data_IF_751544830005
#
_entry.id   IF_751544830005
#
_cell.length_a   1.000
_cell.length_b   1.000
_cell.length_c   1.000
_cell.angle_alpha   90.00
_cell.angle_beta   90.00
_cell.angle_gamma   90.00
#
_symmetry.space_group_name_H-M   'P 1'
#
loop_
_entity.id
_entity.type
_entity.pdbx_description
1 polymer ?
#
# COMPACT_ATOMS: atom_id res chain seq x y z
N UNK A 1 15.77 3.55 27.92
CA UNK A 1 15.24 4.22 26.45
C UNK A 1 16.13 3.90 25.23
N UNK A 2 15.21 4.73 24.48
CA UNK A 2 15.78 4.51 22.99
C UNK A 2 17.45 5.64 22.52
N UNK A 3 18.31 4.31 22.39
CA UNK A 3 19.94 5.57 21.88
C UNK A 3 19.91 5.75 20.57
N UNK A 4 20.37 6.80 19.96
CA UNK A 4 20.98 6.84 18.76
C UNK A 4 22.46 7.05 19.13
N UNK A 5 23.14 6.04 17.85
CA UNK A 5 24.87 5.65 17.63
C UNK A 5 25.21 6.46 16.66
N UNK A 6 26.03 7.68 16.29
CA UNK A 6 26.49 8.18 15.61
C UNK A 6 27.84 7.92 14.99
N UNK A 7 28.56 7.35 14.61
CA UNK A 7 29.49 7.51 13.61
C UNK A 7 30.26 8.66 12.62
N UNK A 8 31.40 9.42 13.02
CA UNK A 8 31.56 10.69 12.48
C UNK A 8 33.33 9.77 11.92
N UNK A 9 33.65 10.29 10.71
CA UNK A 9 34.34 9.36 10.03
C UNK A 9 35.55 11.22 9.47
N UNK A 10 36.20 11.51 9.24
CA UNK A 10 37.18 12.43 8.73
C UNK A 10 38.15 11.73 7.65
N UNK A 11 37.92 12.47 6.62
CA UNK A 11 38.80 12.01 5.46
C UNK A 11 40.09 12.75 5.46
N UNK A 12 41.14 12.60 4.62
CA UNK A 12 42.38 13.21 4.77
C UNK A 12 42.59 14.49 4.69
N UNK A 13 41.54 15.10 3.71
CA UNK A 13 41.28 16.65 3.50
C UNK A 13 40.27 17.29 4.41
N UNK A 14 39.84 16.36 5.83
CA UNK A 14 39.62 17.14 6.78
C UNK A 14 38.24 17.40 6.98
N UNK A 15 37.25 16.47 5.72
CA UNK A 15 35.54 16.63 5.33
C UNK A 15 35.34 15.71 6.67
N UNK A 16 34.29 15.68 7.65
CA UNK A 16 33.69 15.11 7.81
C UNK A 16 32.59 14.45 7.04
N UNK A 17 32.34 13.10 7.52
CA UNK A 17 31.13 12.20 6.85
C UNK A 17 30.58 11.26 8.43
N UNK A 18 29.17 11.58 8.74
CA UNK A 18 28.58 11.31 9.64
C UNK A 18 27.27 10.41 9.28
N UNK A 19 27.72 8.77 9.91
CA UNK A 19 27.03 8.03 9.70
C UNK A 19 25.84 7.58 10.77
N UNK A 20 25.03 7.33 11.17
CA UNK A 20 23.90 7.27 11.94
C UNK A 20 23.30 5.43 12.09
N UNK A 21 23.27 4.99 13.20
CA UNK A 21 22.47 3.92 13.80
C UNK A 21 21.49 4.83 14.45
N UNK A 22 20.13 4.80 14.07
CA UNK A 22 19.06 5.31 14.68
C UNK A 22 18.61 3.55 15.76
N UNK A 23 17.91 4.16 16.37
CA UNK A 23 16.54 2.90 16.83
C UNK A 23 17.58 1.55 17.82
N UNK A 24 18.49 2.05 18.68
CA UNK A 24 19.03 1.16 19.62
C UNK A 24 18.32 1.14 21.06
N UNK A 25 17.00 0.06 21.15
CA UNK A 25 16.55 0.38 21.80
C UNK A 25 17.09 -0.41 23.07
N UNK A 26 17.53 0.60 24.81
CA UNK A 26 17.71 -0.76 25.58
C UNK A 26 16.62 -0.23 26.84
N UNK A 27 15.85 -1.68 27.06
CA UNK A 27 14.69 -1.66 28.04
C UNK A 27 15.20 -1.03 29.60
N UNK A 28 14.81 -0.70 29.84
CA UNK A 28 14.80 0.39 31.15
C UNK A 28 14.59 1.79 32.07
N UNK A 29 13.59 2.74 31.41
CA UNK A 29 13.67 3.87 31.85
C UNK A 29 12.15 4.36 32.22
N UNK A 30 12.06 5.51 33.08
CA UNK A 30 10.29 5.51 33.49
C UNK A 30 10.47 6.89 33.23
N UNK A 31 8.86 7.30 32.91
CA UNK A 31 8.44 8.49 32.38
C UNK A 31 9.44 9.89 32.57
N UNK A 32 10.14 10.17 33.78
CA UNK A 32 10.57 10.83 34.06
C UNK A 32 12.21 10.99 33.06
N UNK A 33 12.38 10.25 32.48
CA UNK A 33 13.37 10.55 31.38
C UNK A 33 12.37 11.21 29.90
N UNK A 34 11.17 11.11 29.53
CA UNK A 34 11.00 11.74 28.74
C UNK A 34 10.94 13.11 29.14
N UNK A 35 10.42 13.48 30.01
CA UNK A 35 10.51 14.82 30.40
C UNK A 35 11.88 15.84 30.50
N UNK A 36 13.14 14.85 31.02
CA UNK A 36 14.17 15.49 30.67
C UNK A 36 14.18 15.29 29.27
N UNK A 37 14.40 14.73 28.39
CA UNK A 37 14.67 14.55 26.96
C UNK A 37 14.03 16.15 26.31
N UNK A 38 12.76 16.55 27.00
CA UNK A 38 12.15 17.78 26.50
C UNK A 38 13.22 19.24 26.85
N UNK A 39 13.91 18.76 27.69
CA UNK A 39 14.72 20.04 28.93
C UNK A 39 15.88 19.89 27.87
N UNK A 40 16.38 19.05 27.66
CA UNK A 40 18.24 18.56 27.18
C UNK A 40 17.77 18.68 25.51
N UNK A 41 16.80 18.49 24.70
CA UNK A 41 16.71 17.99 23.09
C UNK A 41 15.36 18.73 23.38
N UNK A 42 15.25 18.76 21.11
CA UNK A 42 14.18 18.91 20.86
C UNK A 42 13.42 17.96 20.28
N UNK A 43 12.40 17.30 21.12
CA UNK A 43 11.45 16.40 20.80
C UNK A 43 10.62 16.46 19.53
N UNK A 44 10.51 14.91 19.10
CA UNK A 44 9.58 15.10 17.83
C UNK A 44 8.33 14.76 18.50
N UNK A 45 7.59 15.94 18.25
CA UNK A 45 6.05 15.60 18.77
C UNK A 45 5.05 15.08 17.64
N UNK A 46 3.92 14.26 18.50
CA UNK A 46 3.21 13.65 17.41
C UNK A 46 1.51 14.59 17.05
N UNK A 47 1.68 14.99 15.81
CA UNK A 47 0.21 15.48 15.80
C UNK A 47 -1.06 14.56 14.89
N UNK A 48 -2.15 14.95 15.25
CA UNK A 48 -3.32 13.91 14.83
C UNK A 48 -4.11 14.54 13.79
N UNK A 49 -4.09 13.47 12.92
CA UNK A 49 -4.92 13.72 11.26
C UNK A 49 -5.81 13.59 11.25
N UNK A 50 -7.35 14.37 11.05
CA UNK A 50 -8.59 13.53 10.89
C UNK A 50 -9.02 13.92 9.85
N UNK A 51 -9.62 12.94 8.56
CA UNK A 51 -10.06 13.22 7.32
C UNK A 51 -11.68 13.16 7.34
N UNK A 52 -11.91 14.12 6.36
CA UNK A 52 -13.47 14.38 6.20
C UNK A 52 -14.76 12.71 6.03
N UNK A 53 -13.73 11.90 5.35
CA UNK A 53 -13.96 10.61 5.05
C UNK A 53 -12.89 9.15 5.07
N UNK A 54 -13.65 8.34 5.08
CA UNK A 54 -12.51 7.49 4.79
C UNK A 54 -11.87 6.80 3.24
N UNK A 55 -13.24 7.03 2.13
CA UNK A 55 -13.22 6.36 0.69
C UNK A 55 -13.35 7.66 0.22
N UNK A 56 -12.62 8.00 -0.83
CA UNK A 56 -12.76 9.33 -1.70
C UNK A 56 -12.86 8.76 -3.10
N UNK A 57 -13.68 9.62 -3.84
CA UNK A 57 -13.71 9.49 -5.27
C UNK A 57 -12.86 10.11 -6.30
N UNK A 58 -12.44 10.15 -6.51
CA UNK A 58 -11.19 11.13 -8.09
C UNK A 58 -12.18 11.98 -8.27
N UNK A 59 -11.47 13.29 -8.35
CA UNK A 59 -11.98 14.87 -8.07
C UNK A 59 -13.05 15.52 -6.68
N UNK A 60 -12.95 14.47 -5.73
CA UNK A 60 -13.29 14.75 -4.59
C UNK A 60 -12.32 16.05 -3.79
N UNK A 61 -13.31 16.65 -3.05
CA UNK A 61 -12.91 17.38 -1.80
C UNK A 61 -12.32 16.78 -0.71
N UNK A 62 -11.21 16.80 -0.39
CA UNK A 62 -10.87 16.53 0.99
C UNK A 62 -10.98 17.55 2.33
N UNK A 63 -11.42 17.37 3.13
CA UNK A 63 -11.07 17.82 3.99
C UNK A 63 -10.60 17.56 5.61
N UNK A 64 -8.87 18.39 5.13
CA UNK A 64 -8.07 17.50 6.26
C UNK A 64 -8.20 18.37 7.84
N UNK A 65 -8.26 17.89 8.51
CA UNK A 65 -8.26 18.27 10.53
C UNK A 65 -7.01 18.13 10.51
N UNK A 66 -6.27 18.99 11.16
CA UNK A 66 -4.72 18.86 11.72
C UNK A 66 -5.17 19.00 13.31
N UNK A 67 -4.90 18.66 13.94
CA UNK A 67 -5.13 19.06 15.62
C UNK A 67 -3.39 19.35 15.70
N UNK A 68 -2.76 20.68 15.97
CA UNK A 68 -1.74 20.83 16.11
C UNK A 68 -1.31 20.91 18.10
N UNK A 69 -0.76 20.16 18.26
CA UNK A 69 0.29 19.85 19.95
C UNK A 69 0.82 21.58 20.47
N UNK A 70 1.49 22.35 19.13
CA UNK A 70 1.36 23.71 19.53
C UNK A 70 1.18 24.40 18.42
N UNK A 71 0.68 25.75 19.16
CA UNK A 71 0.52 27.15 18.20
C UNK A 71 1.71 28.42 18.90
N UNK A 72 1.91 29.46 17.72
CA UNK A 72 1.74 29.14 15.98
C UNK A 72 2.85 28.39 15.24
N UNK A 73 2.18 27.44 14.06
CA UNK A 73 2.97 26.91 13.51
C UNK A 73 3.00 27.16 11.77
N UNK A 74 3.83 26.83 11.16
CA UNK A 74 3.95 26.48 10.01
C UNK A 74 4.00 25.18 9.44
N UNK A 75 3.33 24.71 8.63
CA UNK A 75 3.14 23.42 8.13
C UNK A 75 3.15 23.11 7.00
N UNK A 76 3.72 21.38 6.41
CA UNK A 76 3.61 21.24 5.24
C UNK A 76 2.71 20.45 4.84
N UNK A 77 1.83 20.13 4.11
CA UNK A 77 1.32 18.44 3.53
C UNK A 77 2.00 18.06 2.20
N UNK A 78 2.54 16.64 2.64
CA UNK A 78 3.22 15.83 1.76
C UNK A 78 2.24 14.61 1.32
N UNK A 79 1.82 14.36 0.01
CA UNK A 79 1.64 13.37 -0.78
C UNK A 79 2.03 12.11 -0.85
N UNK A 80 2.52 11.18 -0.63
CA UNK A 80 3.15 9.91 -1.05
C UNK A 80 2.02 8.94 -1.07
N UNK A 81 2.58 8.51 -2.62
CA UNK A 81 2.10 7.43 -3.65
C UNK A 81 3.26 6.74 -4.34
N UNK A 82 3.26 5.33 -3.56
CA UNK A 82 4.56 4.25 -3.87
C UNK A 82 5.94 5.29 -4.12
N UNK A 83 6.23 6.40 -3.21
CA UNK A 83 7.75 7.02 -3.19
C UNK A 83 7.45 8.18 -4.51
N UNK A 84 6.28 8.27 -5.12
CA UNK A 84 6.04 9.63 -5.80
C UNK A 84 5.54 10.29 -5.09
N UNK A 85 6.26 11.69 -5.01
CA UNK A 85 5.87 12.28 -3.96
C UNK A 85 4.86 14.08 -4.89
N UNK A 86 3.86 14.15 -4.47
CA UNK A 86 3.33 15.59 -4.97
C UNK A 86 3.70 16.69 -4.99
N UNK A 87 2.73 17.83 -5.40
CA UNK A 87 3.53 19.33 -4.45
C UNK A 87 3.12 19.03 -3.64
N UNK A 88 3.92 19.48 -2.23
CA UNK A 88 3.30 19.63 -1.25
C UNK A 88 2.22 20.90 -0.89
N UNK A 89 1.14 21.26 -0.19
CA UNK A 89 0.76 22.48 0.59
C UNK A 89 1.79 23.00 1.72
N UNK A 90 1.90 24.19 1.89
CA UNK A 90 2.05 24.75 2.61
C UNK A 90 0.58 25.82 3.77
N UNK A 91 0.90 25.18 5.06
CA UNK A 91 -0.03 26.32 5.49
C UNK A 91 0.39 26.89 6.80
N UNK A 92 -0.37 27.69 7.60
CA UNK A 92 -0.43 28.26 8.93
C UNK A 92 -1.24 28.48 9.62
N UNK A 93 -0.66 27.78 11.47
CA UNK A 93 -1.57 27.78 12.51
C UNK A 93 -1.19 29.13 12.91
N UNK A 94 -2.51 30.14 13.16
CA UNK A 94 -2.42 31.32 13.81
C UNK A 94 -2.35 31.14 15.16
N UNK A 95 -1.48 31.82 15.98
CA UNK A 95 -1.48 32.18 17.47
C UNK A 95 -2.62 31.77 18.34
N UNK A 96 -2.75 31.09 19.30
CA UNK A 96 -3.90 30.60 20.04
C UNK A 96 -4.91 29.42 19.56
N UNK A 97 -4.42 29.22 18.41
CA UNK A 97 -5.41 28.01 17.44
C UNK A 97 -4.90 26.89 18.13
N UNK A 98 -5.16 25.69 17.99
CA UNK A 98 -4.79 23.83 18.49
C UNK A 98 -5.31 23.46 17.16
N UNK A 99 -5.93 23.96 16.21
CA UNK A 99 -6.53 23.14 14.81
C UNK A 99 -6.24 23.91 13.68
N UNK A 100 -6.44 23.30 12.63
CA UNK A 100 -7.00 23.90 11.07
C UNK A 100 -7.35 23.18 10.43
N UNK A 101 -7.80 23.48 9.59
CA UNK A 101 -8.95 22.50 7.87
C UNK A 101 -8.05 22.71 6.87
N UNK A 102 -6.59 21.66 6.21
CA UNK A 102 -6.35 21.99 4.80
C UNK A 102 -7.98 21.31 3.82
N UNK A 103 -7.83 21.99 2.55
CA UNK A 103 -8.15 21.53 1.53
C UNK A 103 -7.82 21.11 0.45
N UNK A 104 -8.21 20.13 -0.12
CA UNK A 104 -7.23 19.69 -1.65
C UNK A 104 -8.55 18.92 -2.78
N UNK A 105 -7.75 18.69 -3.53
CA UNK A 105 -8.75 17.64 -4.78
C UNK A 105 -8.04 16.95 -4.92
N UNK A 106 -8.83 15.50 -4.63
CA UNK A 106 -8.27 14.08 -4.71
C UNK A 106 -7.81 14.02 -6.90
N UNK A 107 -6.39 13.67 -6.83
CA UNK A 107 -5.98 12.90 -8.07
C UNK A 107 -6.44 11.95 -8.34
N UNK A 108 -6.44 11.86 -9.43
CA UNK A 108 -6.65 10.51 -10.09
C UNK A 108 -5.48 9.57 -10.29
N UNK A 109 -3.80 9.66 -10.23
CA UNK A 109 -2.63 9.68 -9.99
C UNK A 109 -3.11 8.40 -8.37
N UNK A 110 -3.68 9.06 -7.36
CA UNK A 110 -3.63 8.58 -6.19
C UNK A 110 -4.42 7.52 -6.68
N UNK A 111 -5.02 6.46 -7.11
CA UNK A 111 -6.04 5.74 -7.07
C UNK A 111 -5.09 4.36 -7.24
N UNK A 112 -5.14 2.82 -5.83
CA UNK A 112 -6.52 3.06 -5.17
C UNK A 112 -6.32 4.02 -3.58
N UNK A 113 -5.20 4.19 -3.69
CA UNK A 113 -5.02 4.80 -2.08
C UNK A 113 -3.53 5.64 -2.23
N UNK A 114 -3.04 6.17 -1.31
CA UNK A 114 -1.85 7.36 -1.37
C UNK A 114 -1.79 7.86 0.15
N UNK A 115 -0.62 8.05 0.86
CA UNK A 115 -0.45 8.74 1.97
C UNK A 115 -0.10 10.04 2.23
N UNK A 116 -1.10 10.41 3.05
CA UNK A 116 -1.01 11.97 3.78
C UNK A 116 0.11 12.23 4.86
N UNK A 117 1.06 13.03 4.44
CA UNK A 117 1.72 13.28 5.82
C UNK A 117 2.01 14.68 6.20
N UNK A 118 2.13 14.72 6.88
CA UNK A 118 1.86 16.48 8.02
C UNK A 118 2.79 16.71 8.63
N UNK A 119 3.65 17.49 8.38
CA UNK A 119 4.95 18.17 9.30
C UNK A 119 4.94 19.31 9.75
N UNK A 120 4.88 19.72 11.14
CA UNK A 120 4.78 21.21 11.60
C UNK A 120 6.15 21.40 12.16
N UNK A 121 6.05 22.93 11.88
CA UNK A 121 7.34 23.55 12.29
C UNK A 121 7.19 24.58 13.43
N UNK A 122 7.06 25.15 14.46
CA UNK A 122 6.37 25.98 15.50
C UNK A 122 8.08 26.15 16.48
N UNK A 123 7.90 27.42 17.13
CA UNK A 123 8.70 27.55 18.87
C UNK A 123 7.55 27.54 19.45
N UNK A 124 8.06 26.93 21.12
CA UNK A 124 7.56 26.57 22.32
C UNK A 124 8.24 27.30 23.34
N UNK A 125 8.00 28.25 24.31
CA UNK A 125 8.82 28.28 25.49
C UNK A 125 9.41 27.26 26.16
N UNK A 126 10.78 27.04 26.58
CA UNK A 126 11.16 26.26 26.92
C UNK A 126 10.99 25.74 28.44
N UNK A 127 10.47 24.67 28.82
CA UNK A 127 10.36 23.56 30.23
C UNK A 127 11.63 24.33 31.07
N UNK A 128 11.64 25.28 31.82
CA UNK A 128 12.98 25.49 32.35
C UNK A 128 12.28 25.68 33.84
N UNK A 129 13.41 26.12 34.71
CA UNK A 129 12.87 26.23 36.25
C UNK A 129 13.31 27.86 36.19
N UNK A 130 14.09 27.81 35.02
CA UNK A 130 14.85 29.32 35.23
C UNK A 130 14.06 30.15 34.24
N UNK A 131 13.88 31.57 34.67
CA UNK A 131 13.42 32.84 34.16
C UNK A 131 14.12 33.11 33.41
N UNK A 132 13.64 33.32 31.55
CA UNK A 132 14.25 33.89 30.33
C UNK A 132 15.18 33.83 29.64
N UNK A 133 14.92 32.41 29.32
CA UNK A 133 15.15 31.20 27.61
C UNK A 133 14.43 32.06 26.49
N UNK A 134 15.24 31.88 25.23
CA UNK A 134 14.11 31.92 24.13
C UNK A 134 13.47 30.96 24.02
N UNK A 135 12.39 31.10 23.18
CA UNK A 135 11.43 29.49 22.68
C UNK A 135 12.52 28.80 22.36
N UNK A 136 12.09 27.82 22.36
CA UNK A 136 12.83 26.08 21.67
C UNK A 136 12.32 26.12 20.26
N UNK A 137 12.87 25.47 19.28
CA UNK A 137 11.93 24.85 18.13
C UNK A 137 11.16 23.72 18.60
N UNK A 138 9.73 23.52 17.83
CA UNK A 138 9.14 22.57 17.79
C UNK A 138 8.40 22.11 16.31
N UNK A 139 8.69 20.79 16.76
CA UNK A 139 8.07 20.03 15.57
C UNK A 139 6.98 18.73 15.80
N UNK A 140 6.32 18.81 15.11
CA UNK A 140 5.41 17.73 15.11
C UNK A 140 4.92 16.89 13.89
N UNK A 141 4.77 15.80 13.77
CA UNK A 141 4.74 14.89 12.51
C UNK A 141 3.48 14.04 12.68
N UNK A 142 2.54 13.92 11.77
CA UNK A 142 1.84 12.55 11.48
C UNK A 142 1.36 12.44 9.80
N UNK A 143 0.72 11.44 10.38
CA UNK A 143 0.68 10.57 8.80
C UNK A 143 -0.64 9.93 9.27
N UNK A 144 -1.66 9.55 7.40
CA UNK A 144 -2.76 9.14 7.26
C UNK A 144 -3.04 8.34 6.06
N UNK A 145 -3.37 7.37 6.08
CA UNK A 145 -3.18 7.05 4.60
C UNK A 145 -5.28 6.88 4.42
N UNK A 146 -5.36 6.92 2.92
CA UNK A 146 -6.38 7.22 2.66
C UNK A 146 -6.61 6.41 1.26
N UNK A 147 -8.06 5.95 1.36
CA UNK A 147 -8.33 5.05 0.49
C UNK A 147 -9.13 6.24 -1.07
N UNK A 148 -8.87 5.60 -2.23
CA UNK A 148 -9.03 6.16 -3.47
C UNK A 148 -9.75 5.23 -4.14
N UNK A 149 -11.18 5.59 -4.31
CA UNK A 149 -12.01 4.46 -5.07
C UNK A 149 -11.47 4.07 -6.26
N UNK A 150 -11.08 2.79 -6.97
CA UNK A 150 -11.26 2.15 -8.45
C UNK A 150 -12.00 2.43 -9.02
N UNK A 151 -13.19 2.03 -8.76
CA UNK A 151 -14.61 2.95 -9.87
C UNK A 151 -14.71 3.06 -11.27
N UNK A 152 -13.67 4.25 -11.31
CA UNK A 152 -13.02 4.82 -13.01
C UNK A 152 -12.50 3.37 -13.49
N UNK A 153 -12.12 2.42 -13.01
CA UNK A 153 -11.08 1.15 -13.55
C UNK A 153 -12.21 0.29 -13.20
N UNK A 154 -13.18 -0.13 -12.76
CA UNK A 154 -14.44 -0.90 -13.22
C UNK A 154 -14.95 -0.90 -14.25
N UNK A 155 -15.39 -2.49 -14.35
CA UNK A 155 -16.13 -2.81 -15.48
C UNK A 155 -17.37 -3.58 -14.80
N UNK A 156 -18.50 -3.47 -15.04
CA UNK A 156 -19.64 -4.07 -14.48
C UNK A 156 -19.92 -5.37 -15.39
N UNK A 157 -19.59 -6.42 -15.22
CA UNK A 157 -19.82 -7.70 -15.83
C UNK A 157 -20.69 -8.98 -15.96
N UNK A 158 -22.25 -8.86 -16.67
CA UNK A 158 -23.31 -9.53 -16.26
C UNK A 158 -22.98 -10.69 -16.77
N UNK A 159 -23.28 -11.88 -16.45
CA UNK A 159 -22.93 -13.34 -17.16
C UNK A 159 -24.27 -13.79 -16.90
N UNK A 160 -25.36 -13.96 -18.09
CA UNK A 160 -26.55 -14.50 -18.48
C UNK A 160 -26.66 -15.93 -19.11
N UNK A 161 -27.61 -16.36 -18.63
CA UNK A 161 -28.08 -17.39 -19.37
C UNK A 161 -29.76 -17.04 -20.09
N UNK A 162 -29.98 -18.40 -21.24
CA UNK A 162 -31.57 -18.60 -21.77
C UNK A 162 -32.25 -19.08 -20.92
N UNK A 163 -32.07 -19.98 -20.15
CA UNK A 163 -32.69 -21.05 -19.01
C UNK A 163 -32.44 -20.32 -17.94
N UNK A 164 -34.30 -20.10 -17.47
CA UNK A 164 -34.42 -19.59 -16.47
C UNK A 164 -34.15 -20.38 -14.62
N UNK A 165 -33.94 -21.66 -15.07
CA UNK A 165 -33.48 -22.41 -13.89
C UNK A 165 -31.98 -23.25 -13.96
N UNK A 166 -31.21 -22.58 -14.97
CA UNK A 166 -29.87 -22.54 -15.00
C UNK A 166 -30.11 -24.50 -14.97
N UNK A 167 -30.77 -25.35 -15.42
CA UNK A 167 -30.77 -26.72 -15.10
C UNK A 167 -30.18 -26.58 -16.58
N UNK A 168 -29.41 -27.74 -17.16
CA UNK A 168 -29.10 -27.92 -18.34
C UNK A 168 -28.96 -29.26 -18.37
N UNK A 169 -29.27 -30.04 -19.45
CA UNK A 169 -29.29 -31.48 -20.41
C UNK A 169 -27.81 -31.96 -20.43
N UNK A 170 -27.20 -32.85 -19.74
CA UNK A 170 -25.62 -33.11 -20.43
C UNK A 170 -26.04 -33.56 -21.88
N UNK A 171 -24.43 -32.91 -22.40
CA UNK A 171 -24.61 -32.63 -23.97
C UNK A 171 -25.03 -31.61 -24.76
N UNK A 172 -25.79 -31.38 -23.76
CA UNK A 172 -26.92 -29.92 -24.96
C UNK A 172 -25.82 -29.06 -25.02
N UNK A 173 -26.31 -28.15 -26.11
CA UNK A 173 -25.82 -27.13 -26.56
C UNK A 173 -26.69 -25.96 -25.44
N UNK A 174 -25.50 -24.78 -24.91
CA UNK A 174 -25.67 -24.19 -24.21
C UNK A 174 -25.64 -22.07 -24.73
N UNK A 175 -26.23 -21.04 -24.31
CA UNK A 175 -25.75 -20.10 -24.64
C UNK A 175 -25.50 -19.37 -23.22
N UNK A 176 -24.20 -18.53 -23.36
CA UNK A 176 -24.34 -17.66 -22.37
C UNK A 176 -23.76 -16.45 -23.27
N UNK A 177 -24.86 -15.35 -22.10
CA UNK A 177 -24.55 -13.74 -22.66
C UNK A 177 -23.54 -12.98 -22.29
N UNK A 178 -22.73 -12.11 -21.90
CA UNK A 178 -21.91 -11.90 -21.19
C UNK A 178 -22.31 -9.99 -21.66
N UNK A 179 -22.95 -9.16 -20.94
CA UNK A 179 -23.06 -7.90 -20.39
C UNK A 179 -21.99 -6.92 -20.15
N UNK A 180 -21.30 -6.30 -20.68
CA UNK A 180 -20.43 -5.51 -20.13
C UNK A 180 -20.92 -3.83 -20.50
N UNK A 181 -20.87 -3.64 -18.96
CA UNK A 181 -21.64 -1.67 -18.75
C UNK A 181 -20.16 -1.43 -17.97
N UNK A 182 -19.65 0.49 -18.09
CA UNK A 182 -19.06 0.82 -17.15
C UNK A 182 -19.40 0.66 -15.85
N UNK A 183 -18.71 0.92 -14.69
CA UNK A 183 -19.41 0.43 -13.82
C UNK A 183 -20.12 1.78 -12.66
N UNK A 184 -19.75 2.92 -13.50
CA UNK A 184 -20.52 4.49 -12.45
C UNK A 184 -21.54 4.61 -13.92
N UNK A 185 -21.57 5.07 -14.66
CA UNK A 185 -22.44 5.50 -15.96
C UNK A 185 -23.29 4.50 -16.53
N UNK A 186 -22.85 3.13 -15.87
CA UNK A 186 -24.02 2.17 -17.11
C UNK A 186 -23.55 2.27 -18.11
N UNK A 187 -22.80 2.69 -18.81
CA UNK A 187 -23.33 2.52 -20.76
C UNK A 187 -22.19 1.41 -20.65
N UNK A 188 -23.02 1.06 -21.95
CA UNK A 188 -22.49 -0.82 -22.85
C UNK A 188 -21.21 -0.01 -23.17
N UNK A 189 -20.10 -0.84 -23.10
CA UNK A 189 -18.55 -1.09 -23.34
C UNK A 189 -18.78 -1.55 -24.69
N UNK A 190 -18.56 -0.77 -25.95
CA UNK A 190 -17.91 -1.03 -26.97
C UNK A 190 -17.00 -1.71 -27.05
N UNK A 191 -16.28 -2.72 -27.65
CA UNK A 191 -15.12 -3.16 -28.20
C UNK A 191 -14.51 -3.55 -27.03
N UNK A 192 -15.45 -4.15 -25.74
CA UNK A 192 -14.80 -4.84 -25.02
C UNK A 192 -13.81 -6.15 -25.04
N UNK A 193 -12.48 -6.35 -24.59
CA UNK A 193 -12.40 -7.89 -24.71
C UNK A 193 -12.48 -8.81 -23.52
N UNK A 194 -13.46 -9.80 -23.72
CA UNK A 194 -14.04 -11.08 -22.66
C UNK A 194 -13.43 -12.01 -23.01
N UNK A 195 -13.13 -12.68 -21.86
CA UNK A 195 -12.33 -14.21 -22.00
C UNK A 195 -13.25 -15.22 -21.31
N UNK A 196 -14.06 -15.84 -22.13
CA UNK A 196 -15.01 -17.05 -21.12
C UNK A 196 -14.18 -17.97 -20.85
N UNK A 197 -14.76 -18.41 -18.92
CA UNK A 197 -14.22 -19.74 -18.84
C UNK A 197 -15.67 -20.45 -17.77
N UNK A 198 -15.53 -21.94 -18.30
CA UNK A 198 -16.55 -22.73 -17.36
C UNK A 198 -15.62 -23.57 -17.06
N UNK A 199 -15.78 -23.96 -15.42
CA UNK A 199 -15.06 -24.86 -14.78
C UNK A 199 -16.38 -25.88 -14.15
N UNK A 200 -16.04 -27.25 -13.66
CA UNK A 200 -16.67 -28.04 -13.05
C UNK A 200 -16.24 -27.14 -11.71
N UNK A 201 -17.17 -27.17 -10.80
CA UNK A 201 -17.19 -26.39 -9.33
C UNK A 201 -16.58 -27.53 -8.63
N UNK A 202 -17.13 -29.37 -9.17
CA UNK A 202 -16.56 -30.03 -8.07
C UNK A 202 -14.86 -30.36 -8.02
N UNK A 203 -14.44 -29.31 -8.82
CA UNK A 203 -12.53 -29.90 -8.79
C UNK A 203 -12.45 -28.07 -8.38
N UNK A 204 -13.11 -27.21 -8.66
CA UNK A 204 -12.67 -25.95 -7.85
C UNK A 204 -12.77 -25.80 -6.49
N UNK A 205 -13.80 -26.86 -5.88
CA UNK A 205 -14.05 -26.95 -4.37
C UNK A 205 -13.39 -27.54 -3.39
N UNK A 206 -12.31 -28.09 -4.31
CA UNK A 206 -11.31 -28.91 -3.45
C UNK A 206 -10.38 -28.26 -3.34
N UNK A 207 -10.27 -27.04 -3.29
CA UNK A 207 -9.17 -25.93 -3.11
C UNK A 207 -9.70 -24.88 -2.45
N UNK A 208 -11.10 -24.41 -2.44
CA UNK A 208 -11.93 -23.19 -2.49
C UNK A 208 -11.45 -22.07 -3.45
N UNK A 209 -10.70 -22.46 -4.69
CA UNK A 209 -10.48 -21.88 -5.64
C UNK A 209 -11.37 -21.04 -5.98
N UNK A 210 -11.35 -19.70 -5.55
CA UNK A 210 -12.02 -18.26 -6.24
C UNK A 210 -10.79 -17.45 -7.61
N UNK A 211 -11.29 -17.08 -8.64
CA UNK A 211 -10.74 -16.15 -9.60
C UNK A 211 -10.14 -14.66 -8.68
N UNK A 212 -9.18 -14.36 -9.03
CA UNK A 212 -9.29 -13.11 -8.34
C UNK A 212 -9.14 -12.02 -9.34
N UNK A 213 -10.04 -10.80 -8.75
CA UNK A 213 -10.53 -10.17 -9.46
C UNK A 213 -8.98 -9.26 -10.37
N UNK A 214 -9.30 -9.32 -12.24
CA UNK A 214 -8.04 -8.51 -12.38
C UNK A 214 -7.89 -6.89 -12.21
N UNK A 215 -9.11 -6.47 -11.33
CA UNK A 215 -8.56 -4.95 -11.27
C UNK A 215 -7.60 -4.92 -10.04
N UNK A 216 -7.49 -5.60 -8.89
CA UNK A 216 -6.88 -5.69 -7.87
C UNK A 216 -5.53 -6.42 -8.00
N UNK A 217 -5.26 -7.02 -9.13
CA UNK A 217 -3.70 -7.35 -9.62
C UNK A 217 -3.31 -5.92 -11.02
N UNK A 218 -4.02 -5.13 -11.27
CA UNK A 218 -3.17 -4.06 -12.24
C UNK A 218 -3.54 -2.84 -11.34
N UNK A 219 -4.43 -2.29 -10.50
CA UNK A 219 -4.31 -1.38 -9.55
C UNK A 219 -4.51 -1.86 -7.99
N UNK A 220 -3.60 -2.61 -7.48
CA UNK A 220 -2.66 -2.92 -6.28
C UNK A 220 -2.73 -1.57 -5.28
N UNK A 221 -3.18 -2.11 -3.95
CA UNK A 221 -3.05 -1.05 -2.77
C UNK A 221 -1.47 -0.98 -3.00
N UNK A 222 -1.47 0.94 -3.26
CA UNK A 222 -0.20 1.86 -2.79
C UNK A 222 0.29 1.96 -1.39
N UNK A 223 1.32 1.60 -1.03
CA UNK A 223 1.83 1.97 0.36
C UNK A 223 2.74 3.16 0.33
N UNK A 224 2.63 3.61 1.29
CA UNK A 224 3.80 4.50 1.01
C UNK A 224 5.30 4.24 1.07
N UNK A 225 6.16 4.95 0.55
CA UNK A 225 7.44 4.10 0.12
C UNK A 225 8.42 5.29 0.30
N UNK A 226 8.16 6.13 1.17
CA UNK A 226 9.13 7.39 1.11
C UNK A 226 9.79 6.92 2.97
N UNK A 227 11.04 7.25 3.34
CA UNK A 227 11.64 7.23 4.30
C UNK A 227 11.88 9.00 4.72
N UNK A 228 11.64 8.87 6.03
CA UNK A 228 11.97 10.29 7.18
C UNK A 228 13.07 10.31 7.59
N UNK A 229 14.06 11.47 7.24
CA UNK A 229 15.11 11.67 8.54
C UNK A 229 14.74 13.00 8.93
N UNK A 230 14.60 12.93 10.28
CA UNK A 230 14.45 14.28 11.19
C UNK A 230 15.82 14.32 11.59
N UNK A 231 16.92 15.70 11.69
CA UNK A 231 18.03 15.69 12.20
C UNK A 231 17.89 16.76 13.52
N UNK A 232 16.46 17.69 13.63
CA UNK A 232 16.26 18.46 14.72
C UNK A 232 16.26 17.77 16.17
N UNK A 233 16.03 16.63 16.06
CA UNK A 233 15.70 15.76 17.58
C UNK A 233 17.24 15.23 18.11
N UNK A 234 17.97 15.55 17.08
CA UNK A 234 19.26 15.70 17.53
C UNK A 234 20.03 17.43 17.81
N UNK A 235 18.90 18.22 17.98
CA UNK A 235 19.73 19.95 18.71
C UNK A 235 19.37 19.90 20.09
N UNK A 236 20.87 19.33 20.51
CA UNK A 236 20.85 20.22 22.07
C UNK A 236 20.48 21.31 22.01
N UNK A 237 19.62 21.79 23.16
CA UNK A 237 19.02 22.59 24.14
C UNK A 237 19.88 23.23 25.16
N UNK A 238 21.05 23.52 23.95
CA UNK A 238 21.97 24.10 25.53
C UNK A 238 21.57 25.57 26.82
N UNK A 239 21.90 25.30 28.01
CA UNK A 239 21.48 26.49 28.61
C UNK A 239 22.96 27.53 28.23
N UNK A 240 22.79 28.93 28.89
CA UNK A 240 23.77 29.70 28.67
C UNK A 240 24.89 29.28 29.40
N UNK A 241 25.10 28.85 30.90
CA UNK A 241 26.13 28.39 31.13
C UNK A 241 26.83 27.40 30.75
N UNK A 242 26.34 26.42 30.14
CA UNK A 242 26.63 25.05 29.23
C UNK A 242 27.24 25.76 27.98
N UNK A 243 27.12 26.82 26.89
CA UNK A 243 27.89 27.27 25.84
C UNK A 243 28.63 28.48 26.65
N UNK A 244 28.89 28.52 27.57
CA UNK A 244 30.27 29.54 28.14
C UNK A 244 30.96 28.14 28.93
N UNK A 245 30.38 26.90 29.34
CA UNK A 245 31.74 26.14 29.13
C UNK A 245 32.31 25.44 28.06
N UNK A 246 31.20 25.26 27.07
CA UNK A 246 31.64 24.41 26.05
C UNK A 246 32.37 25.20 25.12
N UNK A 247 32.18 26.79 25.19
CA UNK A 247 33.10 27.48 24.63
C UNK A 247 34.32 27.70 25.28
N UNK A 248 34.82 27.94 26.20
CA UNK A 248 36.04 27.28 26.78
C UNK A 248 36.56 26.36 26.66
N UNK A 249 36.10 24.72 26.73
CA UNK A 249 36.51 23.56 26.40
C UNK A 249 37.03 23.62 24.90
N UNK A 250 36.00 24.13 24.30
CA UNK A 250 36.37 24.02 22.78
C UNK A 250 38.02 25.31 22.53
N UNK A 251 38.26 26.37 23.42
CA UNK A 251 39.23 26.98 23.08
C UNK A 251 40.18 26.70 24.15
N UNK A 252 39.97 25.57 25.09
CA UNK A 252 41.34 25.19 25.99
C UNK A 252 42.01 23.48 24.76
N UNK A 253 40.92 23.28 23.85
CA UNK A 253 41.27 22.11 23.08
C UNK A 253 41.63 22.40 21.96
N UNK A 254 42.05 23.69 21.32
CA UNK A 254 42.77 23.74 20.04
C UNK A 254 44.04 23.17 20.32
N UNK A 255 44.96 22.69 21.62
CA UNK A 255 46.13 21.93 21.17
C UNK A 255 45.81 20.56 21.13
N UNK A 256 44.81 19.68 21.52
CA UNK A 256 44.96 18.57 21.59
C UNK A 256 43.55 17.72 20.55
N UNK A 257 43.79 17.35 19.83
CA UNK A 257 43.21 16.23 19.28
C UNK A 257 42.60 14.93 20.02
N UNK A 258 40.96 15.29 20.10
CA UNK A 258 40.17 14.58 21.55
C UNK A 258 39.86 13.49 19.91
N UNK A 259 40.48 11.99 20.25
CA UNK A 259 40.06 10.73 19.49
C UNK A 259 39.33 10.28 21.15
N UNK A 260 37.70 10.24 20.29
CA UNK A 260 36.79 9.41 21.14
C UNK A 260 37.15 8.27 20.38
N UNK A 261 37.41 6.97 20.77
CA UNK A 261 37.43 5.82 20.82
C UNK A 261 36.54 5.11 20.71
N UNK A 262 35.76 4.10 19.62
CA UNK A 262 34.98 3.33 19.89
C UNK A 262 35.44 2.05 19.96
N UNK A 263 35.32 1.15 21.00
CA UNK A 263 35.67 -0.23 21.21
C UNK A 263 35.00 -1.28 19.82
N UNK A 264 36.40 -2.19 19.47
CA UNK A 264 36.67 -3.38 18.65
C UNK A 264 34.81 -3.86 17.86
N UNK A 265 35.15 -3.75 16.54
CA UNK A 265 34.71 -4.89 15.84
C UNK A 265 34.85 -5.81 15.81
N UNK A 266 33.83 -7.00 15.36
CA UNK A 266 34.19 -8.31 14.91
C UNK A 266 33.13 -8.35 13.68
N UNK A 267 33.40 -8.25 12.41
CA UNK A 267 32.76 -9.00 11.31
C UNK A 267 32.78 -10.33 11.45
N UNK A 268 31.63 -10.78 10.39
CA UNK A 268 31.42 -12.51 10.34
C UNK A 268 30.48 -12.68 8.87
N UNK A 269 30.83 -12.62 7.82
CA UNK A 269 29.87 -13.22 6.61
C UNK A 269 29.81 -14.62 7.00
N UNK A 270 28.57 -14.84 6.04
CA UNK A 270 28.01 -16.04 5.20
C UNK A 270 27.10 -15.99 4.25
N UNK A 271 27.75 -17.04 3.01
CA UNK A 271 27.73 -17.38 2.00
C UNK A 271 27.00 -18.54 2.39
N UNK A 272 25.56 -18.52 1.78
CA UNK A 272 25.08 -19.92 1.01
C UNK A 272 24.73 -19.62 -0.24
N UNK A 273 25.22 -20.43 -1.02
CA UNK A 273 24.23 -21.01 -2.46
C UNK A 273 23.82 -22.14 -2.19
N UNK A 274 22.81 -22.46 -2.84
CA UNK A 274 21.93 -24.10 -3.14
C UNK A 274 21.22 -24.03 -4.06
N UNK A 275 21.70 -24.93 -5.18
CA UNK A 275 21.05 -25.57 -6.37
C UNK A 275 20.17 -26.36 -6.13
N UNK A 276 19.19 -26.83 -6.90
CA UNK A 276 17.89 -27.16 -7.54
C UNK A 276 18.84 -28.54 -8.31
N UNK A 277 17.80 -29.46 -8.37
CA UNK A 277 17.49 -30.32 -9.36
C UNK A 277 16.05 -30.94 -9.20
N UNK A 278 15.29 -31.02 -10.80
CA UNK A 278 14.21 -31.26 -11.02
C UNK A 278 14.52 -32.79 -11.40
N UNK A 279 13.10 -33.35 -11.70
CA UNK A 279 13.32 -35.16 -12.11
C UNK A 279 11.27 -35.32 -11.66
N UNK A 280 10.65 -35.31 -13.06
CA UNK A 280 9.55 -36.15 -13.79
C UNK A 280 9.69 -37.80 -13.41
N UNK A 281 8.71 -38.18 -12.83
CA UNK A 281 8.03 -39.53 -13.87
C UNK A 281 6.63 -39.74 -13.99
N UNK A 282 6.54 -39.99 -14.95
CA UNK A 282 4.80 -40.07 -15.43
C UNK A 282 4.66 -41.97 -15.13
N UNK A 283 2.98 -42.51 -14.71
CA UNK A 283 2.79 -43.66 -14.87
C UNK A 283 1.49 -43.82 -15.58
N UNK A 284 1.46 -43.80 -16.52
CA UNK A 284 -0.13 -44.60 -17.53
C UNK A 284 -0.45 -45.66 -16.77
N UNK A 285 -1.83 -45.87 -17.14
CA UNK A 285 -1.94 -47.62 -16.84
C UNK A 285 -3.35 -47.79 -18.13
N UNK A 286 -2.96 -48.43 -18.69
CA UNK A 286 -4.11 -48.86 -19.46
C UNK A 286 -4.79 -50.29 -18.76
N UNK A 287 -6.26 -50.24 -19.54
CA UNK A 287 -6.67 -51.63 -18.98
C UNK A 287 -8.26 -51.42 -20.02
N UNK A 288 -8.38 -52.22 -21.07
CA UNK A 288 -9.67 -52.65 -21.93
C UNK A 288 -10.32 -53.49 -21.45
N UNK A 289 -11.73 -53.50 -21.63
CA UNK A 289 -12.79 -54.28 -22.19
C UNK A 289 -14.21 -54.36 -22.27
N UNK A 290 -14.42 -54.49 -23.49
CA UNK A 290 -16.15 -55.07 -23.55
C UNK A 290 -17.31 -54.24 -23.57
N UNK A 291 -17.86 -54.46 -24.82
CA UNK A 291 -19.36 -53.61 -25.46
C UNK A 291 -20.05 -55.11 -24.35
N UNK A 292 -21.76 -54.81 -24.26
CA UNK A 292 -22.34 -54.09 -24.44
C UNK A 292 -23.52 -53.45 -23.66
N UNK A 293 -24.95 -52.89 -23.59
CA UNK A 293 -25.80 -52.45 -25.14
C UNK A 293 -25.56 -50.80 -24.91
N UNK A 294 -25.95 -50.57 -26.30
CA UNK A 294 -26.10 -48.68 -26.37
C UNK A 294 -27.38 -47.94 -25.55
N UNK A 295 -26.74 -48.30 -23.86
CA UNK A 295 -27.08 -46.99 -23.26
C UNK A 295 -26.02 -45.70 -24.26
N UNK A 296 -26.61 -44.49 -23.76
CA UNK A 296 -25.61 -43.66 -24.57
C UNK A 296 -24.54 -43.67 -23.09
N UNK A 297 -23.61 -44.30 -23.26
CA UNK A 297 -22.29 -44.49 -22.38
C UNK A 297 -21.56 -43.08 -22.26
N UNK A 298 -22.07 -42.00 -21.75
CA UNK A 298 -21.32 -40.86 -21.53
C UNK A 298 -19.72 -40.94 -21.28
N UNK A 299 -19.38 -39.97 -22.05
CA UNK A 299 -17.70 -40.52 -22.55
C UNK A 299 -16.79 -39.28 -22.47
N UNK A 300 -17.85 -38.18 -22.21
CA UNK A 300 -17.05 -36.80 -22.15
C UNK A 300 -17.09 -36.06 -20.67
N UNK A 301 -16.03 -36.27 -19.77
CA UNK A 301 -16.31 -35.63 -18.64
C UNK A 301 -14.79 -35.16 -18.29
N UNK A 302 -14.83 -33.60 -19.75
CA UNK A 302 -13.62 -32.83 -19.27
C UNK A 302 -13.96 -31.57 -18.52
N UNK A 303 -13.29 -31.69 -17.35
CA UNK A 303 -13.81 -30.42 -16.38
C UNK A 303 -14.26 -29.44 -16.73
N UNK A 304 -13.04 -28.79 -17.97
CA UNK A 304 -12.78 -27.70 -18.50
C UNK A 304 -13.89 -27.46 -19.91
N UNK A 305 -15.21 -27.21 -19.60
CA UNK A 305 -16.03 -27.53 -20.62
C UNK A 305 -16.13 -26.17 -21.48
N UNK A 306 -16.01 -25.35 -21.11
CA UNK A 306 -15.35 -24.27 -21.98
C UNK A 306 -14.43 -23.30 -21.71
N UNK A 307 -13.50 -22.77 -22.76
CA UNK A 307 -12.63 -21.92 -22.36
C UNK A 307 -12.47 -21.03 -23.94
N UNK A 308 -12.73 -19.55 -24.07
CA UNK A 308 -12.82 -19.08 -25.23
C UNK A 308 -11.80 -17.39 -24.53
N UNK A 309 -10.31 -17.96 -25.07
CA UNK A 309 -9.11 -16.54 -24.70
C UNK A 309 -9.78 -14.96 -24.75
N UNK A 310 -10.41 -14.97 -25.91
CA UNK A 310 -10.74 -13.50 -26.44
C UNK A 310 -12.12 -13.41 -27.37
N UNK A 311 -13.39 -12.60 -26.62
CA UNK A 311 -14.00 -11.80 -27.70
C UNK A 311 -14.02 -10.82 -27.49
N UNK A 312 -14.73 -10.03 -28.77
CA UNK A 312 -14.77 -8.67 -28.79
C UNK A 312 -16.59 -8.40 -28.66
N UNK A 313 -16.55 -7.62 -27.59
CA UNK A 313 -18.34 -7.13 -27.15
C UNK A 313 -18.81 -6.08 -28.60
N UNK A 314 -19.94 -6.24 -29.05
CA UNK A 314 -20.72 -5.56 -30.01
C UNK A 314 -20.82 -4.21 -29.62
N UNK A 315 -21.14 -2.80 -29.93
CA UNK A 315 -21.80 -1.62 -29.02
C UNK A 315 -22.91 -1.57 -28.24
N UNK A 316 -23.22 -2.35 -28.21
CA UNK A 316 -25.00 -2.49 -26.72
C UNK A 316 -23.60 -3.45 -25.77
N UNK A 317 -22.15 -3.33 -25.74
CA UNK A 317 -21.48 -4.13 -24.93
C UNK A 317 -22.08 -5.70 -24.79
N UNK A 318 -22.66 -6.34 -25.56
CA UNK A 318 -22.61 -7.36 -25.59
C UNK A 318 -21.75 -8.67 -26.38
N UNK A 319 -22.01 -10.26 -25.81
CA UNK A 319 -21.09 -10.90 -26.58
C UNK A 319 -22.06 -12.13 -26.10
N UNK A 320 -22.02 -13.00 -27.25
CA UNK A 320 -22.89 -14.52 -27.06
C UNK A 320 -21.80 -15.65 -27.23
N UNK A 321 -21.79 -16.45 -26.18
CA UNK A 321 -21.01 -17.96 -26.53
C UNK A 321 -22.34 -19.03 -26.76
N UNK A 322 -21.69 -19.98 -27.62
CA UNK A 322 -22.49 -21.34 -28.07
C UNK A 322 -21.06 -21.83 -27.41
N UNK A 323 -21.58 -23.05 -26.91
CA UNK A 323 -20.61 -24.35 -26.80
C UNK A 323 -21.58 -25.43 -26.62
N UNK A 324 -21.21 -26.70 -26.59
CA UNK A 324 -21.67 -28.18 -26.20
C UNK A 324 -21.19 -28.49 -24.82
N UNK A 325 -22.18 -28.66 -23.53
CA UNK A 325 -21.82 -28.99 -22.63
C UNK A 325 -21.13 -30.51 -22.34
N UNK A 326 -20.12 -30.61 -21.48
CA UNK A 326 -19.60 -32.57 -21.15
C UNK A 326 -20.62 -33.20 -20.90
N UNK A 327 -20.42 -34.29 -20.21
CA UNK A 327 -21.76 -35.54 -20.87
C UNK A 327 -21.77 -35.44 -18.39
N UNK A 328 -21.18 -34.65 -17.75
CA UNK A 328 -20.61 -34.63 -16.27
C UNK A 328 -22.41 -34.31 -16.14
N UNK A 329 -22.90 -34.70 -14.58
CA UNK A 329 -23.88 -34.18 -14.07
C UNK A 329 -22.56 -33.33 -12.73
N UNK A 330 -22.78 -32.27 -12.98
CA UNK A 330 -22.20 -31.34 -11.99
C UNK A 330 -22.87 -30.15 -12.43
N UNK A 331 -22.39 -29.47 -11.28
CA UNK A 331 -22.68 -27.78 -11.32
C UNK A 331 -21.55 -26.74 -12.20
N UNK A 332 -21.20 -25.95 -12.96
CA UNK A 332 -20.12 -25.74 -13.23
C UNK A 332 -20.30 -23.88 -13.09
N UNK A 333 -19.03 -23.65 -12.95
CA UNK A 333 -19.22 -21.78 -12.30
C UNK A 333 -18.71 -21.77 -13.66
N UNK A 334 -18.87 -20.54 -13.99
CA UNK A 334 -18.84 -19.44 -15.04
C UNK A 334 -18.19 -18.28 -14.68
N UNK A 335 -17.04 -18.27 -15.30
CA UNK A 335 -16.66 -16.82 -15.46
C UNK A 335 -16.31 -16.16 -16.89
N UNK A 336 -16.28 -14.85 -16.61
CA UNK A 336 -16.53 -13.75 -17.53
C UNK A 336 -15.23 -12.52 -16.49
N UNK A 337 -14.17 -12.36 -17.56
CA UNK A 337 -13.19 -11.69 -17.38
C UNK A 337 -13.23 -10.61 -18.60
N UNK A 338 -13.92 -8.76 -18.43
CA UNK A 338 -13.32 -8.24 -19.47
C UNK A 338 -12.31 -7.30 -19.05
N UNK A 339 -12.13 -6.66 -20.66
CA UNK A 339 -10.92 -5.83 -20.18
C UNK A 339 -10.73 -5.01 -21.31
N UNK A 340 -10.79 -3.58 -21.38
CA UNK A 340 -10.70 -2.65 -22.38
C UNK A 340 -9.18 -2.17 -22.12
N UNK A 341 -8.65 -0.86 -22.77
CA UNK A 341 -7.58 0.26 -22.36
C UNK A 341 -6.94 0.01 -21.03
N UNK A 342 -8.17 0.75 -20.40
CA UNK A 342 -8.43 1.02 -18.76
C UNK A 342 -8.96 0.83 -17.71
N UNK A 343 -10.08 -0.27 -18.16
CA UNK A 343 -11.20 -0.87 -17.13
C UNK A 343 -10.97 -2.44 -17.09
N UNK A 344 -11.68 -3.24 -16.15
CA UNK A 344 -10.75 -4.53 -16.15
C UNK A 344 -12.26 -4.78 -14.93
N UNK A 345 -12.54 -6.17 -15.16
CA UNK A 345 -13.90 -6.34 -14.44
C UNK A 345 -14.19 -8.10 -14.97
N UNK A 346 -14.65 -8.62 -13.33
CA UNK A 346 -14.75 -10.17 -13.28
C UNK A 346 -16.70 -10.44 -13.12
N UNK A 347 -16.97 -11.03 -13.70
CA UNK A 347 -18.68 -11.33 -13.53
C UNK A 347 -18.10 -13.13 -13.57
N UNK A 348 -18.99 -13.26 -12.55
CA UNK A 348 -19.21 -14.49 -11.91
C UNK A 348 -21.03 -15.38 -12.22
N UNK A 349 -21.52 -16.39 -12.41
CA UNK A 349 -22.80 -17.27 -12.80
C UNK A 349 -22.17 -18.83 -12.49
N UNK A 350 -23.15 -19.07 -11.04
CA UNK A 350 -23.27 -20.14 -10.71
C UNK A 350 -24.55 -21.19 -11.84
#
# INVERSE_FOLDING_TARGET
>A
GRYNISYTITDEQGRLAMSFYDNLYIAGGSGKEMEKQKVEYVPTDTLTIIPNATNYQPDDTCELLILAPFSPANGLVIFDCEGEISQPIQFQIKPEKDSTTVEFKISKDWIPGFTVRVELTGSIPRETETVNYSNRPAIATGTVSLEVSRDLYKLNVLVNTNETNKTYIPSSIIHIDVNVTQHIDKVPVDKAEVCLIVVDEAILSLTDHKLTNPLEIFYPNRPANTTEYHGRNRCLLFNMQDIEQFKKDLQQKQGENVRFAPHRMRCMKNKYNLTMPMAYSSRSLHGAGGGEPKIAVRSNFNPLACWVPSSITNSSGHVSFEFKLPDNLTRYRVWAIATNEKQKGLGEME
#
